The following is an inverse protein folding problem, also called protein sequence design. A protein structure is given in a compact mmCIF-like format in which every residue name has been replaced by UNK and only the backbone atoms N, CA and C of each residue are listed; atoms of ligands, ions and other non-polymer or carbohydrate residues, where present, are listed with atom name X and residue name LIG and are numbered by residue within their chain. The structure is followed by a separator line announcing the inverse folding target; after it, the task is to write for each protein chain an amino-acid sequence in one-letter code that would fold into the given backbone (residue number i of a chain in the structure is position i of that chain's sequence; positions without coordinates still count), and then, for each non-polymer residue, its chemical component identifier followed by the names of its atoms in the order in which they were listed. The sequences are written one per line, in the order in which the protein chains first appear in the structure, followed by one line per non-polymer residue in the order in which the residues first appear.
data_IF_044629717906
#
_entry.id   IF_044629717906
#
_cell.length_a   1.000
_cell.length_b   1.000
_cell.length_c   1.000
_cell.angle_alpha   90.00
_cell.angle_beta   90.00
_cell.angle_gamma   90.00
#
_symmetry.space_group_name_H-M   'P 1'
#
loop_
_entity.id
_entity.type
_entity.pdbx_description
1 polymer ?
#
# COMPACT_ATOMS: atom_id res chain seq x y z
N UNK A 1 10.55 -26.86 17.64
CA UNK A 1 10.80 -26.17 16.73
C UNK A 1 10.59 -25.03 16.56
N UNK A 2 10.84 -24.05 16.70
CA UNK A 2 10.48 -22.62 18.07
C UNK A 2 10.42 -21.72 16.88
N UNK A 3 9.28 -21.21 16.33
CA UNK A 3 9.19 -19.81 15.35
C UNK A 3 9.80 -18.52 16.00
N UNK A 4 11.17 -18.09 15.83
CA UNK A 4 11.58 -17.13 16.61
C UNK A 4 10.86 -15.38 16.12
N UNK A 5 9.86 -15.24 17.12
CA UNK A 5 9.35 -13.64 16.80
C UNK A 5 9.80 -12.76 16.47
N UNK A 6 10.40 -12.21 15.29
CA UNK A 6 10.35 -10.57 14.75
C UNK A 6 9.19 -9.99 14.25
N UNK A 7 9.87 -8.79 15.19
CA UNK A 7 8.69 -7.57 15.01
C UNK A 7 9.38 -6.72 13.95
N UNK A 8 8.86 -6.29 13.30
CA UNK A 8 8.87 -5.28 11.56
C UNK A 8 9.17 -3.64 12.11
N UNK A 9 9.94 -3.64 12.27
CA UNK A 9 10.50 -1.90 12.52
C UNK A 9 10.11 -0.79 11.62
N UNK A 10 10.20 -0.79 10.00
CA UNK A 10 9.43 -0.48 9.11
C UNK A 10 9.81 -0.82 7.68
N UNK A 11 8.62 -0.80 6.96
CA UNK A 11 8.55 -0.73 5.51
C UNK A 11 8.38 0.35 4.93
N UNK A 12 9.71 0.03 3.84
CA UNK A 12 9.83 0.87 2.85
C UNK A 12 10.00 0.23 1.80
N UNK A 13 8.61 -0.17 1.21
CA UNK A 13 8.80 -0.60 -0.54
C UNK A 13 8.28 0.14 -1.07
N UNK A 14 8.92 0.31 -2.47
CA UNK A 14 9.21 0.93 -3.49
C UNK A 14 8.90 -0.26 -4.70
N UNK A 15 7.14 -1.04 -4.99
CA UNK A 15 6.94 -1.17 -6.09
C UNK A 15 7.29 -2.66 -6.12
N UNK A 16 5.49 -3.00 -6.85
CA UNK A 16 5.45 -4.16 -7.46
C UNK A 16 6.42 -4.72 -8.61
N UNK A 17 7.32 -5.00 -8.44
CA UNK A 17 8.17 -6.04 -9.68
C UNK A 17 8.77 -7.37 -9.06
N UNK A 18 8.31 -8.28 -10.18
CA UNK A 18 8.92 -9.66 -10.21
C UNK A 18 10.13 -9.74 -8.69
N UNK A 19 10.41 -10.01 -7.88
CA UNK A 19 11.33 -9.46 -6.76
C UNK A 19 12.19 -10.95 -7.33
N UNK A 20 13.37 -10.61 -7.55
CA UNK A 20 14.60 -12.20 -7.81
C UNK A 20 15.45 -12.25 -7.09
N UNK A 21 15.97 -10.98 -5.71
CA UNK A 21 17.09 -11.04 -5.24
C UNK A 21 16.94 -9.69 -3.85
N UNK A 22 16.99 -10.99 -2.45
CA UNK A 22 17.11 -10.28 -1.31
C UNK A 22 18.33 -9.58 -0.39
N UNK A 23 19.08 -9.38 -0.77
CA UNK A 23 20.06 -8.77 0.67
C UNK A 23 19.39 -8.99 2.45
N UNK A 24 19.85 -9.53 2.92
CA UNK A 24 19.96 -9.75 4.14
C UNK A 24 21.29 -8.89 4.93
N UNK A 25 21.21 -8.09 5.87
CA UNK A 25 21.89 -7.58 6.15
C UNK A 25 22.01 -7.96 8.01
N UNK A 26 22.46 -8.30 8.55
CA UNK A 26 22.28 -9.20 9.69
C UNK A 26 23.53 -7.75 10.76
N UNK A 27 23.26 -7.64 12.46
CA UNK A 27 24.19 -7.21 13.62
C UNK A 27 23.73 -6.15 13.69
N UNK A 28 23.07 -5.58 12.98
CA UNK A 28 22.66 -3.71 12.94
C UNK A 28 23.28 -3.64 14.21
N UNK A 29 23.39 -1.98 14.72
CA UNK A 29 23.34 -1.51 16.00
C UNK A 29 22.27 -0.87 16.19
N UNK A 30 20.93 -1.11 16.99
CA UNK A 30 19.89 -0.73 17.43
C UNK A 30 19.97 0.75 17.93
N UNK A 31 21.23 1.33 17.67
CA UNK A 31 21.31 2.91 17.88
C UNK A 31 21.46 3.60 16.62
N UNK A 32 21.57 2.61 15.23
CA UNK A 32 21.74 3.55 14.23
C UNK A 32 20.54 4.32 13.82
N UNK A 33 20.31 5.82 13.66
CA UNK A 33 19.33 6.21 12.83
C UNK A 33 18.81 6.21 11.96
N UNK A 34 17.85 6.07 11.74
CA UNK A 34 16.88 5.41 10.13
C UNK A 34 17.58 6.38 9.08
N UNK A 35 17.76 7.50 9.20
CA UNK A 35 18.29 8.34 8.33
C UNK A 35 19.52 7.48 7.57
N UNK A 36 20.07 6.80 8.85
CA UNK A 36 21.27 6.52 8.26
C UNK A 36 20.96 5.45 7.07
N UNK A 37 20.21 4.56 7.52
CA UNK A 37 19.65 3.36 6.28
C UNK A 37 18.91 3.59 4.95
N UNK A 38 18.29 4.63 5.22
CA UNK A 38 17.77 5.50 4.28
C UNK A 38 18.98 5.94 3.16
N UNK A 39 20.00 6.35 3.52
CA UNK A 39 21.21 6.78 3.17
C UNK A 39 22.03 5.59 2.35
N UNK A 40 21.95 4.70 3.01
CA UNK A 40 22.44 3.62 2.55
C UNK A 40 21.48 2.45 1.24
N UNK A 41 20.68 2.82 1.57
CA UNK A 41 19.63 1.86 0.49
C UNK A 41 19.33 3.09 -0.29
N UNK A 42 19.53 4.10 -0.40
CA UNK A 42 19.09 5.63 -1.65
C UNK A 42 20.63 5.46 -2.31
N UNK A 43 20.31 4.91 -3.59
CA UNK A 43 20.92 5.00 -4.68
C UNK A 43 21.44 3.68 -4.75
N UNK A 44 20.82 2.64 -4.58
CA UNK A 44 21.55 1.12 -4.56
C UNK A 44 20.67 0.19 -5.51
N UNK A 45 19.44 0.75 -6.11
CA UNK A 45 18.94 0.08 -7.35
C UNK A 45 18.34 -0.79 -6.13
N UNK A 46 17.93 -0.41 -5.23
CA UNK A 46 16.90 -0.85 -4.35
C UNK A 46 15.24 -0.84 -4.45
N UNK A 47 14.27 -1.98 -4.89
CA UNK A 47 13.24 -1.90 -4.95
C UNK A 47 12.41 -1.78 -3.48
N UNK A 48 13.01 -1.34 -2.65
CA UNK A 48 12.62 -1.23 -1.30
C UNK A 48 13.19 -1.83 0.12
N UNK A 49 12.99 -1.75 1.01
CA UNK A 49 13.98 -2.41 2.25
C UNK A 49 12.72 -2.67 3.32
N UNK A 50 13.37 -3.59 4.33
CA UNK A 50 12.24 -3.69 5.44
C UNK A 50 13.29 -3.99 6.85
N UNK A 51 13.21 -3.58 7.95
CA UNK A 51 14.10 -3.36 9.06
C UNK A 51 12.94 -4.43 10.05
N UNK A 52 13.95 -5.17 10.76
CA UNK A 52 13.34 -6.52 11.24
C UNK A 52 14.65 -6.24 12.75
N UNK A 53 13.34 -6.45 13.78
CA UNK A 53 13.97 -6.51 15.37
C UNK A 53 13.59 -8.13 15.67
N UNK A 54 14.51 -8.77 15.84
CA UNK A 54 14.38 -9.26 16.80
C UNK A 54 14.06 -9.27 18.43
N UNK A 55 13.11 -9.85 18.70
CA UNK A 55 12.46 -9.17 20.08
C UNK A 55 13.35 -10.35 20.84
N UNK A 56 14.13 -11.17 20.73
CA UNK A 56 14.59 -11.84 21.85
C UNK A 56 16.21 -11.78 21.86
N UNK A 57 16.83 -11.63 20.54
CA UNK A 57 18.20 -10.80 20.31
C UNK A 57 18.78 -9.55 20.61
N UNK A 58 17.15 -8.66 20.81
CA UNK A 58 18.15 -7.44 20.38
C UNK A 58 18.78 -7.13 19.28
N UNK A 59 18.63 -8.47 17.98
CA UNK A 59 19.67 -7.78 17.01
C UNK A 59 18.65 -7.16 15.97
N UNK A 60 18.91 -6.01 15.01
CA UNK A 60 18.52 -5.94 13.92
C UNK A 60 18.61 -5.79 12.68
N UNK A 61 18.38 -6.59 12.25
CA UNK A 61 18.03 -7.07 10.86
C UNK A 61 17.30 -6.29 9.46
N UNK A 62 18.22 -5.68 8.76
CA UNK A 62 18.00 -5.19 7.21
C UNK A 62 17.96 -5.83 6.34
N UNK A 63 16.68 -5.99 5.26
CA UNK A 63 16.24 -6.71 4.31
C UNK A 63 15.97 -5.72 3.17
N UNK A 64 17.05 -5.66 1.90
CA UNK A 64 16.98 -5.26 0.83
C UNK A 64 16.47 -5.79 -0.12
N UNK A 65 15.47 -5.23 -1.06
CA UNK A 65 15.07 -6.03 -1.98
C UNK A 65 15.16 -5.68 -3.32
N UNK A 66 16.09 -6.28 -3.98
CA UNK A 66 16.30 -5.86 -5.69
C UNK A 66 15.22 -6.31 -6.79
N UNK A 67 15.05 -5.57 -7.61
CA UNK A 67 14.49 -6.49 -9.16
C UNK A 67 14.93 -7.19 -9.47
N UNK A 68 16.57 -7.08 -9.58
CA UNK A 68 17.40 -7.87 -10.18
C UNK A 68 18.49 -8.19 -9.49
N UNK A 69 19.32 -9.44 -9.91
CA UNK A 69 20.38 -10.12 -9.21
C UNK A 69 22.06 -8.95 -9.59
N UNK A 70 21.95 -8.03 -10.93
CA UNK A 70 23.10 -7.66 -10.87
C UNK A 70 22.92 -6.00 -9.84
N UNK A 71 21.98 -5.67 -9.87
CA UNK A 71 21.91 -4.61 -7.97
C UNK A 71 21.90 -5.34 -6.72
N UNK A 72 21.74 -6.32 -6.55
CA UNK A 72 22.03 -7.27 -5.86
C UNK A 72 23.23 -6.86 -5.18
N UNK A 73 23.95 -8.01 -6.65
CA UNK A 73 25.37 -7.93 -6.11
C UNK A 73 26.39 -6.69 -6.63
N UNK A 74 25.68 -5.58 -7.27
CA UNK A 74 26.64 -4.52 -6.64
C UNK A 74 27.13 -4.06 -5.70
N UNK A 75 25.44 -4.03 -4.65
CA UNK A 75 25.51 -3.24 -3.64
C UNK A 75 26.07 -4.24 -2.69
N UNK A 76 25.95 -5.66 -2.23
CA UNK A 76 27.16 -6.29 -1.79
C UNK A 76 28.31 -5.60 -2.02
N UNK A 77 29.19 -5.78 -3.04
CA UNK A 77 30.51 -4.97 -3.34
C UNK A 77 30.76 -3.69 -2.85
N UNK A 78 30.18 -2.94 -2.97
CA UNK A 78 29.59 -1.17 -2.37
C UNK A 78 29.96 -1.64 -1.39
N UNK A 79 29.28 -2.30 -0.45
CA UNK A 79 29.48 -3.07 1.23
C UNK A 79 30.77 -3.77 1.90
N UNK A 80 31.59 -4.00 0.26
CA UNK A 80 32.82 -4.96 0.87
C UNK A 80 34.40 -3.66 0.67
N UNK A 81 33.65 -2.77 -0.15
CA UNK A 81 34.84 -1.89 -0.67
C UNK A 81 34.63 -0.48 0.38
N UNK A 82 33.89 -1.09 1.66
CA UNK A 82 33.71 0.01 2.52
C UNK A 82 33.30 1.45 2.62
N UNK A 83 32.39 1.54 1.19
CA UNK A 83 31.78 3.24 0.86
C UNK A 83 30.93 3.18 1.96
N UNK A 84 30.21 2.49 2.62
CA UNK A 84 29.12 2.73 3.80
C UNK A 84 29.91 2.19 5.45
N UNK A 85 30.90 3.12 5.56
CA UNK A 85 31.84 3.09 6.35
C UNK A 85 31.42 3.42 7.69
N UNK A 86 30.17 3.97 7.88
CA UNK A 86 29.58 4.35 9.33
C UNK A 86 28.69 2.80 9.53
N UNK A 87 28.33 1.45 9.07
CA UNK A 87 27.24 0.61 9.43
C UNK A 87 28.22 -0.68 9.00
N UNK A 88 28.50 -1.41 10.14
CA UNK A 88 28.97 -2.40 10.19
C UNK A 88 28.09 -3.89 9.93
N UNK A 89 28.15 -4.03 8.80
CA UNK A 89 26.97 -5.39 8.29
C UNK A 89 27.61 -6.27 7.77
N UNK A 90 27.21 -7.48 7.91
CA UNK A 90 27.43 -8.36 7.33
C UNK A 90 26.25 -9.50 6.10
N UNK A 91 26.28 -9.13 5.08
CA UNK A 91 25.47 -9.53 4.26
C UNK A 91 25.59 -10.54 3.58
N UNK A 92 23.86 -11.34 3.81
CA UNK A 92 24.28 -12.72 3.48
C UNK A 92 22.88 -12.82 2.21
N UNK A 93 23.17 -13.22 1.00
CA UNK A 93 22.82 -13.82 -0.08
C UNK A 93 21.62 -14.87 0.09
N UNK A 94 19.87 -14.73 0.20
CA UNK A 94 19.24 -16.48 0.11
C UNK A 94 19.02 -16.23 -1.57
N UNK A 95 18.91 -17.79 -2.44
CA UNK A 95 18.77 -17.74 -3.36
C UNK A 95 17.51 -18.73 -3.35
N UNK A 96 17.21 -19.21 -2.46
CA UNK A 96 16.44 -20.61 -2.78
C UNK A 96 14.47 -20.77 -2.12
N UNK A 97 13.80 -19.43 -1.93
CA UNK A 97 12.53 -19.62 -1.88
C UNK A 97 11.71 -18.60 -2.76
N UNK A 98 11.75 -18.96 -3.70
CA UNK A 98 9.98 -18.87 -4.33
C UNK A 98 10.42 -19.43 -6.27
N UNK A 99 10.15 -20.46 -6.37
CA UNK A 99 9.63 -20.93 -7.99
C UNK A 99 8.67 -20.24 -8.62
N UNK A 100 8.56 -19.42 -9.76
CA UNK A 100 7.84 -19.07 -10.28
C UNK A 100 7.45 -20.43 -11.36
N UNK A 101 5.85 -20.33 -11.49
CA UNK A 101 4.88 -21.19 -12.56
C UNK A 101 4.54 -20.12 -13.30
N UNK A 102 5.74 -20.58 -14.62
CA UNK A 102 4.92 -20.46 -16.19
C UNK A 102 4.24 -21.01 -16.83
N UNK A 103 2.93 -20.79 -17.20
CA UNK A 103 2.14 -21.59 -18.15
C UNK A 103 2.16 -20.93 -19.20
N UNK A 104 3.39 -20.72 -20.22
CA UNK A 104 3.22 -20.42 -21.72
C UNK A 104 1.92 -21.01 -22.55
N UNK A 105 0.96 -20.54 -23.43
CA UNK A 105 0.42 -21.50 -24.24
C UNK A 105 0.33 -20.75 -25.48
N UNK A 106 1.26 -20.87 -27.01
CA UNK A 106 1.69 -20.32 -28.17
C UNK A 106 0.37 -20.99 -28.68
N UNK A 107 -0.65 -19.55 -29.24
CA UNK A 107 -1.73 -20.07 -30.44
C UNK A 107 -0.61 -18.76 -31.72
N UNK A 108 -0.29 -19.77 -32.96
CA UNK A 108 0.17 -18.90 -34.23
C UNK A 108 -0.93 -18.04 -34.84
N UNK A 109 -0.29 -17.27 -36.09
CA UNK A 109 -1.08 -16.14 -36.83
C UNK A 109 -1.69 -16.43 -37.40
N UNK A 110 -3.14 -15.72 -37.81
CA UNK A 110 -3.94 -15.21 -38.94
C UNK A 110 -4.08 -13.69 -38.95
N UNK A 111 -4.03 -13.09 -40.46
CA UNK A 111 -4.04 -11.97 -40.87
C UNK A 111 -5.45 -11.61 -41.09
N UNK A 112 -6.14 -10.34 -40.21
CA UNK A 112 -6.17 -9.34 -41.36
C UNK A 112 -7.29 -8.94 -42.53
N UNK A 113 -8.47 -7.79 -42.57
CA UNK A 113 -8.58 -6.05 -42.18
C UNK A 113 -10.15 -5.89 -41.66
N UNK A 114 -10.06 -4.72 -40.86
CA UNK A 114 -11.39 -3.59 -41.51
C UNK A 114 -10.85 -2.27 -40.93
N UNK A 115 -11.01 -1.21 -41.65
CA UNK A 115 -10.19 0.38 -41.30
C UNK A 115 -11.62 0.90 -40.84
N UNK A 116 -10.90 1.37 -39.92
CA UNK A 116 -12.11 3.48 -39.56
C UNK A 116 -10.88 4.36 -39.08
N UNK A 117 -10.11 5.03 -39.99
CA UNK A 117 -9.59 6.32 -39.61
C UNK A 117 -10.49 7.67 -39.39
N UNK A 118 -10.03 7.95 -38.10
CA UNK A 118 -10.25 9.97 -38.38
C UNK A 118 -9.94 10.29 -36.22
N UNK A 119 -9.88 11.35 -36.16
CA UNK A 119 -8.75 12.10 -36.56
C UNK A 119 -7.93 12.63 -35.44
N UNK A 120 -5.99 12.82 -35.58
CA UNK A 120 -5.72 13.79 -35.23
C UNK A 120 -6.24 15.16 -34.81
N UNK A 121 -6.05 15.71 -33.60
CA UNK A 121 -5.80 16.93 -32.86
C UNK A 121 -4.86 16.83 -31.99
N UNK A 122 -3.72 17.83 -32.73
CA UNK A 122 -2.83 17.93 -31.68
C UNK A 122 -2.95 19.34 -30.74
N UNK A 123 -2.24 19.35 -29.78
CA UNK A 123 -1.25 20.73 -29.72
C UNK A 123 -1.98 21.82 -28.43
N UNK A 124 -1.54 21.67 -27.23
CA UNK A 124 -1.20 23.38 -26.63
C UNK A 124 -2.56 24.05 -26.05
N UNK A 125 -1.88 23.34 -24.67
CA UNK A 125 -2.02 24.65 -23.73
C UNK A 125 -1.47 24.19 -22.29
N UNK A 126 -0.11 24.61 -22.33
CA UNK A 126 0.36 25.06 -20.60
C UNK A 126 -0.43 25.36 -20.01
N UNK A 127 -1.06 24.99 -18.78
CA UNK A 127 -1.12 25.96 -17.68
C UNK A 127 -1.40 25.14 -16.50
N UNK A 128 -0.76 24.90 -15.29
CA UNK A 128 -0.49 24.83 -13.65
C UNK A 128 -1.01 23.14 -13.96
N UNK A 129 -0.06 22.62 -13.23
CA UNK A 129 -0.05 21.29 -12.69
C UNK A 129 -0.17 21.31 -11.07
N UNK A 130 -1.63 21.14 -11.37
CA UNK A 130 -2.26 20.90 -10.23
C UNK A 130 -2.60 19.10 -10.48
N UNK A 131 -1.52 18.71 -9.12
CA UNK A 131 -1.14 17.54 -9.57
C UNK A 131 -2.29 16.14 -9.32
N UNK A 132 -2.33 15.22 -10.66
CA UNK A 132 -3.35 14.65 -11.44
C UNK A 132 -3.82 14.08 -9.75
N UNK A 133 -5.14 14.47 -9.25
CA UNK A 133 -5.17 13.29 -8.48
C UNK A 133 -6.18 12.27 -9.54
N UNK A 134 -5.16 11.37 -8.88
CA UNK A 134 -5.48 9.83 -10.04
C UNK A 134 -6.61 9.33 -9.03
N UNK A 135 -8.01 9.54 -9.21
CA UNK A 135 -9.39 8.73 -9.06
C UNK A 135 -9.04 7.10 -9.90
N UNK A 136 -7.87 6.55 -9.07
CA UNK A 136 -7.81 4.95 -9.47
C UNK A 136 -8.85 3.74 -8.95
N UNK A 137 -8.98 3.12 -10.23
CA UNK A 137 -10.21 2.27 -9.54
C UNK A 137 -9.23 1.34 -8.69
N UNK A 138 -10.35 1.14 -7.63
CA UNK A 138 -9.81 0.59 -6.40
C UNK A 138 -9.70 -1.30 -7.07
N UNK A 139 -8.44 -1.85 -7.25
CA UNK A 139 -8.21 -3.62 -7.58
C UNK A 139 -7.48 -4.49 -6.21
N UNK A 140 -8.20 -5.31 -5.62
CA UNK A 140 -7.37 -6.12 -4.93
C UNK A 140 -5.85 -6.33 -4.79
N UNK A 141 -5.08 -6.08 -4.14
CA UNK A 141 -3.53 -6.35 -4.06
C UNK A 141 -2.59 -5.03 -4.28
N UNK A 142 -3.26 -3.86 -4.99
CA UNK A 142 -3.42 -2.46 -4.30
C UNK A 142 -3.02 -1.59 -3.40
N UNK A 143 -2.57 -0.34 -2.94
CA UNK A 143 -2.34 0.18 -2.04
C UNK A 143 -2.86 1.79 -2.41
N UNK A 144 -4.03 2.67 -1.33
CA UNK A 144 -4.46 3.39 -1.82
C UNK A 144 -4.17 4.25 -0.41
N UNK A 145 -4.37 5.92 -1.03
CA UNK A 145 -4.75 6.71 0.23
C UNK A 145 -6.17 7.46 -0.76
N UNK A 146 -7.19 6.94 1.11
CA UNK A 146 -8.52 7.21 0.46
C UNK A 146 -8.60 8.26 0.62
N UNK A 147 -8.82 9.64 -0.30
CA UNK A 147 -9.44 10.81 0.20
C UNK A 147 -11.14 11.45 -0.33
N UNK A 148 -11.62 11.66 1.05
CA UNK A 148 -12.24 12.37 0.77
C UNK A 148 -12.65 13.53 -0.21
N UNK A 149 -13.66 13.98 -1.55
CA UNK A 149 -13.44 14.29 -2.32
C UNK A 149 -13.68 15.99 -1.87
N UNK A 150 -14.57 16.40 -1.27
CA UNK A 150 -15.25 17.29 -0.68
C UNK A 150 -14.42 18.65 -0.07
N UNK A 151 -14.18 17.55 1.20
CA UNK A 151 -13.09 18.05 2.50
C UNK A 151 -11.40 18.34 1.59
N UNK A 152 -11.00 17.49 0.78
CA UNK A 152 -9.64 16.78 0.47
C UNK A 152 -8.96 16.19 1.62
N UNK A 153 -9.73 15.56 2.91
CA UNK A 153 -9.30 14.99 4.03
C UNK A 153 -9.06 13.80 3.44
N UNK A 154 -7.91 13.00 4.04
CA UNK A 154 -8.17 11.31 3.79
C UNK A 154 -8.38 10.43 5.45
N UNK A 155 -8.95 9.52 4.67
CA UNK A 155 -9.21 8.65 5.58
C UNK A 155 -7.66 7.97 6.33
N UNK A 156 -7.77 8.32 8.10
CA UNK A 156 -6.18 8.03 8.66
C UNK A 156 -6.56 7.36 9.66
N UNK A 157 -5.90 6.45 10.33
CA UNK A 157 -5.86 5.31 11.38
C UNK A 157 -4.90 6.13 12.44
N UNK A 158 -5.46 6.52 13.64
CA UNK A 158 -4.73 6.87 14.65
C UNK A 158 -5.56 6.17 15.78
N UNK A 159 -4.73 5.53 16.86
CA UNK A 159 -5.38 5.04 17.80
C UNK A 159 -6.52 3.61 17.78
N UNK A 160 -6.03 3.03 16.76
CA UNK A 160 -7.63 1.93 16.11
C UNK A 160 -8.67 3.09 15.64
N UNK A 161 -8.87 4.07 15.88
CA UNK A 161 -9.61 4.96 15.24
C UNK A 161 -10.07 5.74 13.85
N UNK A 162 -10.73 5.36 12.91
CA UNK A 162 -10.74 5.84 11.69
C UNK A 162 -10.95 7.96 12.06
N UNK A 163 -10.18 8.10 10.94
CA UNK A 163 -10.89 9.82 11.20
C UNK A 163 -10.23 10.48 9.68
N UNK A 164 -10.71 11.49 9.74
CA UNK A 164 -10.68 12.38 8.36
C UNK A 164 -9.61 13.37 8.85
N UNK A 165 -8.61 13.38 8.68
CA UNK A 165 -6.78 14.08 8.79
C UNK A 165 -6.62 14.73 7.12
N UNK A 166 -5.89 15.75 7.06
CA UNK A 166 -5.18 16.34 6.04
C UNK A 166 -3.77 15.86 6.20
N UNK A 167 -2.94 15.25 5.45
CA UNK A 167 -2.02 15.05 5.73
C UNK A 167 -0.57 15.92 6.59
N UNK A 168 -0.17 17.26 5.93
CA UNK A 168 0.33 17.77 7.25
C UNK A 168 -0.08 17.87 8.93
N UNK A 169 -1.51 17.17 8.98
CA UNK A 169 -1.62 17.16 10.69
C UNK A 169 -1.43 16.05 11.18
N UNK A 170 -1.63 15.17 10.41
CA UNK A 170 -1.33 13.80 11.40
C UNK A 170 0.37 13.56 11.38
N UNK A 171 -0.04 12.77 13.21
CA UNK A 171 1.16 12.54 13.90
C UNK A 171 1.43 11.22 13.25
N UNK A 172 0.40 10.24 12.66
CA UNK A 172 0.22 8.95 12.25
C UNK A 172 1.39 8.80 10.98
N UNK A 173 2.15 8.82 11.11
CA UNK A 173 3.22 8.37 9.85
C UNK A 173 2.99 7.00 9.56
N UNK A 174 2.31 6.87 7.93
CA UNK A 174 1.99 5.78 7.87
C UNK A 174 0.39 5.05 7.55
N UNK A 175 -0.43 5.87 8.40
CA UNK A 175 -1.72 5.42 9.30
C UNK A 175 -2.77 6.10 7.85
N UNK A 176 -2.47 6.53 6.99
CA UNK A 176 -3.39 6.85 5.88
C UNK A 176 -2.74 5.52 4.20
N UNK A 177 -2.53 4.70 4.65
CA UNK A 177 -2.41 3.74 3.25
C UNK A 177 -3.03 2.75 3.76
N UNK A 178 -3.72 2.26 2.97
CA UNK A 178 -5.05 1.25 2.84
C UNK A 178 -4.85 0.27 1.66
N UNK A 179 -4.55 -0.94 2.19
CA UNK A 179 -3.87 -2.32 0.95
C UNK A 179 -5.77 -2.56 0.16
N UNK A 180 -6.25 -2.80 -0.39
CA UNK A 180 -6.89 -3.01 -0.75
C UNK A 180 -6.97 -4.89 -1.00
N UNK A 181 -8.13 -5.84 -0.38
CA UNK A 181 -7.87 -6.97 -0.29
C UNK A 181 -9.20 -7.60 -0.74
N UNK A 182 -9.37 -8.68 -1.54
CA UNK A 182 -10.51 -9.17 -1.80
C UNK A 182 -10.92 -10.49 -0.83
N UNK A 183 -12.20 -10.74 -0.55
CA UNK A 183 -12.68 -12.17 -0.23
C UNK A 183 -13.88 -12.38 -0.59
N UNK A 184 -14.55 -13.49 -1.27
CA UNK A 184 -15.44 -13.42 -1.90
C UNK A 184 -16.42 -12.53 -2.95
N UNK A 185 -15.51 -11.91 -3.32
CA UNK A 185 -15.73 -10.84 -4.64
C UNK A 185 -16.51 -9.14 -3.62
N UNK A 186 -16.18 -9.37 -1.90
CA UNK A 186 -15.97 -8.08 -1.49
C UNK A 186 -14.71 -7.21 -1.32
N UNK A 187 -14.34 -6.42 -1.32
CA UNK A 187 -13.45 -5.61 -1.28
C UNK A 187 -13.15 -5.31 0.34
N UNK A 188 -12.08 -5.39 1.04
CA UNK A 188 -11.66 -4.95 2.38
C UNK A 188 -10.55 -4.02 2.20
N UNK A 189 -10.22 -3.23 3.30
CA UNK A 189 -9.43 -2.13 2.98
C UNK A 189 -8.07 -2.16 4.25
N UNK A 190 -7.13 -3.12 4.04
CA UNK A 190 -6.15 -3.29 5.51
C UNK A 190 -5.08 -2.39 5.33
N UNK A 191 -4.85 -2.27 6.66
CA UNK A 191 -3.44 -1.12 7.00
C UNK A 191 -2.59 -1.84 7.27
N UNK A 192 -1.35 -1.43 6.17
CA UNK A 192 -0.45 -2.24 6.78
C UNK A 192 0.07 -2.50 7.84
N UNK A 193 0.46 -1.04 8.54
CA UNK A 193 1.15 -0.81 9.83
C UNK A 193 0.37 -1.76 10.80
N UNK A 194 -0.64 -1.86 11.22
CA UNK A 194 -1.87 -2.46 12.24
C UNK A 194 -1.51 -3.79 12.05
N UNK A 195 -2.09 -4.19 10.26
CA UNK A 195 -2.75 -5.33 10.01
C UNK A 195 -3.88 -5.86 10.15
N UNK A 196 -4.85 -4.65 10.19
CA UNK A 196 -6.37 -4.56 10.80
C UNK A 196 -6.92 -4.13 9.21
N UNK A 197 -8.45 -4.54 9.20
CA UNK A 197 -9.02 -4.31 8.47
C UNK A 197 -10.23 -3.10 8.98
N UNK A 198 -10.34 -2.03 7.57
CA UNK A 198 -11.65 -1.11 8.02
C UNK A 198 -12.56 -1.89 7.97
N UNK A 199 -13.81 -1.16 9.30
CA UNK A 199 -15.23 -2.33 9.31
C UNK A 199 -16.00 -1.23 9.59
N UNK A 200 -17.13 -1.83 10.19
CA UNK A 200 -18.24 -1.01 10.76
C UNK A 200 -18.89 -1.87 11.83
N UNK A 201 -19.31 -1.44 12.86
CA UNK A 201 -19.97 -1.88 14.09
C UNK A 201 -21.50 -1.77 13.90
N UNK A 202 -22.33 -2.41 14.82
CA UNK A 202 -24.22 -2.32 14.65
C UNK A 202 -24.36 -0.69 14.67
N UNK A 203 -23.61 0.19 15.11
CA UNK A 203 -24.13 1.42 15.58
C UNK A 203 -23.65 2.33 14.27
N UNK A 204 -23.33 1.82 13.17
CA UNK A 204 -22.73 3.23 12.05
C UNK A 204 -21.70 3.25 12.25
N UNK A 205 -20.58 3.38 13.39
CA UNK A 205 -19.34 3.74 13.27
C UNK A 205 -18.03 2.84 12.81
N UNK A 206 -17.28 3.25 11.65
CA UNK A 206 -16.55 3.19 10.88
C UNK A 206 -14.77 2.85 11.78
N UNK A 207 -14.37 1.89 12.08
CA UNK A 207 -13.22 1.51 13.11
C UNK A 207 -12.27 0.69 12.26
N UNK A 208 -11.39 0.51 12.63
CA UNK A 208 -10.45 -0.66 11.83
C UNK A 208 -9.54 -1.25 13.28
N UNK A 209 -9.88 -2.52 13.50
CA UNK A 209 -9.78 -3.22 14.86
C UNK A 209 -9.49 -4.60 14.35
N UNK A 210 -9.93 -5.27 13.71
CA UNK A 210 -9.85 -6.96 13.17
C UNK A 210 -8.65 -6.99 12.45
N UNK A 211 -7.97 -8.29 12.27
CA UNK A 211 -7.06 -8.73 11.27
C UNK A 211 -8.09 -9.60 10.21
N UNK A 212 -8.82 -10.14 10.56
CA UNK A 212 -9.98 -10.42 9.59
C UNK A 212 -10.95 -9.82 8.55
N UNK A 213 -11.16 -10.27 7.55
CA UNK A 213 -11.84 -9.30 6.50
C UNK A 213 -13.27 -10.11 6.44
N UNK A 214 -14.07 -10.28 7.70
CA UNK A 214 -15.35 -10.71 7.43
C UNK A 214 -16.56 -9.50 7.35
N UNK A 215 -18.07 -10.58 7.18
CA UNK A 215 -18.96 -9.28 7.04
C UNK A 215 -19.30 -7.74 7.31
N UNK A 216 -18.32 -7.48 8.59
CA UNK A 216 -18.00 -6.33 9.00
C UNK A 216 -16.96 -5.58 7.94
N UNK A 217 -15.83 -5.73 7.67
CA UNK A 217 -15.05 -5.49 7.01
C UNK A 217 -14.60 -5.50 5.50
N UNK A 218 -16.21 -6.08 5.20
CA UNK A 218 -17.18 -6.00 3.83
C UNK A 218 -16.81 -5.38 3.15
N UNK A 219 -16.88 -3.99 1.92
CA UNK A 219 -17.05 -2.86 1.47
C UNK A 219 -17.51 -3.18 0.32
N UNK A 220 -18.63 -2.72 -0.84
CA UNK A 220 -18.82 -2.66 -2.42
C UNK A 220 -18.28 -0.86 -2.36
N UNK A 221 -17.58 -1.11 -3.85
CA UNK A 221 -17.03 0.47 -4.06
C UNK A 221 -17.73 0.70 -5.53
N UNK A 222 -18.35 1.67 -5.44
CA UNK A 222 -19.15 2.54 -6.86
C UNK A 222 -18.73 3.60 -7.56
N UNK A 223 -18.73 3.38 -8.45
CA UNK A 223 -18.63 4.49 -9.28
C UNK A 223 -19.70 5.66 -9.42
N UNK A 224 -18.99 7.04 -8.69
CA UNK A 224 -20.48 8.09 -9.01
C UNK A 224 -20.47 8.96 -10.61
N UNK A 225 -21.59 8.90 -10.31
CA UNK A 225 -21.67 9.76 -12.13
C UNK A 225 -20.74 11.43 -12.14
N UNK A 226 -20.95 11.79 -11.02
CA UNK A 226 -20.13 13.41 -11.29
C UNK A 226 -18.46 13.06 -10.95
N UNK A 227 -17.95 11.76 -10.54
CA UNK A 227 -16.39 11.65 -10.40
C UNK A 227 -16.55 10.95 -8.95
N UNK A 228 -15.24 10.14 -8.59
CA UNK A 228 -14.96 9.75 -7.69
C UNK A 228 -16.25 8.17 -7.06
N UNK A 229 -15.86 7.99 -5.95
CA UNK A 229 -16.83 6.20 -5.81
C UNK A 229 -17.51 6.64 -4.35
N UNK A 230 -18.67 5.88 -4.23
CA UNK A 230 -18.82 5.78 -3.29
C UNK A 230 -18.87 4.19 -2.48
N UNK A 231 -18.18 4.37 -1.19
CA UNK A 231 -18.16 3.35 -0.62
C UNK A 231 -19.29 2.76 0.24
N UNK A 232 -19.79 1.63 0.00
CA UNK A 232 -20.85 1.21 0.52
C UNK A 232 -20.53 -0.20 1.83
N UNK A 233 -21.02 -0.19 2.92
CA UNK A 233 -21.27 -0.93 4.02
C UNK A 233 -22.94 -2.08 3.97
N UNK A 234 -22.51 -2.97 4.38
CA UNK A 234 -24.00 -4.30 4.86
C UNK A 234 -24.52 -3.39 5.87
N UNK A 235 -25.15 -2.58 6.17
CA UNK A 235 -26.45 -2.07 6.81
C UNK A 235 -26.64 -3.23 7.63
N UNK A 236 -27.46 -3.49 8.83
CA UNK A 236 -27.93 -4.25 10.26
C UNK A 236 -28.14 -5.55 9.86
N UNK A 237 -28.66 -6.27 9.10
CA UNK A 237 -28.54 -7.78 8.77
C UNK A 237 -28.57 -8.16 6.97
N UNK A 238 -27.40 -6.84 6.66
CA UNK A 238 -26.84 -6.94 5.27
C UNK A 238 -28.00 -6.76 4.25
N UNK A 239 -28.82 -6.90 4.36
CA UNK A 239 -30.20 -6.55 3.24
C UNK A 239 -30.16 -5.47 2.19
N UNK A 240 -29.73 -3.77 3.16
CA UNK A 240 -29.08 -3.02 2.52
C UNK A 240 -27.66 -2.56 2.31
N UNK A 241 -27.27 -1.66 1.59
CA UNK A 241 -25.74 -1.38 1.93
C UNK A 241 -26.23 0.06 1.59
N UNK A 242 -25.00 1.08 2.25
CA UNK A 242 -25.63 2.25 3.43
C UNK A 242 -23.96 2.91 2.65
N UNK A 243 -23.99 3.87 2.00
CA UNK A 243 -22.77 5.05 1.93
C UNK A 243 -21.98 5.81 3.67
N UNK A 244 -20.94 5.24 3.13
CA UNK A 244 -19.82 5.83 4.10
C UNK A 244 -19.63 7.33 3.71
N UNK A 245 -20.04 7.93 4.66
CA UNK A 245 -19.60 9.79 4.89
C UNK A 245 -19.11 10.07 5.98
N UNK A 246 -18.68 11.54 5.51
CA UNK A 246 -18.13 11.90 6.69
C UNK A 246 -19.06 12.44 7.73
N UNK A 247 -19.16 12.44 9.17
CA UNK A 247 -19.59 12.82 10.03
C UNK A 247 -19.99 14.94 9.81
N UNK A 248 -21.19 15.41 10.68
CA UNK A 248 -21.39 16.58 10.57
C UNK A 248 -20.20 17.36 11.14
N UNK A 249 -19.42 16.73 12.28
CA UNK A 249 -17.81 17.46 12.38
C UNK A 249 -16.68 17.60 11.37
N UNK A 250 -17.28 16.92 9.99
CA UNK A 250 -16.34 16.51 9.16
C UNK A 250 -14.76 15.81 9.68
N UNK A 251 -14.56 15.09 10.99
CA UNK A 251 -13.49 14.19 11.39
C UNK A 251 -13.51 12.99 11.40
N UNK A 252 -15.24 12.34 11.37
CA UNK A 252 -15.40 10.57 11.34
C UNK A 252 -16.06 10.30 10.07
N UNK A 253 -15.96 8.92 10.09
CA UNK A 253 -17.15 7.99 9.06
C UNK A 253 -17.83 7.78 9.63
N UNK A 254 -19.18 7.51 9.19
CA UNK A 254 -20.37 7.01 9.49
C UNK A 254 -20.81 6.58 8.20
N UNK A 255 -22.11 5.55 8.83
CA UNK A 255 -23.33 4.86 7.56
C UNK A 255 -24.19 6.16 7.25
N UNK A 256 -24.53 5.94 6.15
CA UNK A 256 -25.68 6.95 6.12
C UNK A 256 -26.50 6.13 4.64
N UNK A 257 -27.64 6.03 5.21
CA UNK A 257 -28.80 5.36 3.99
C UNK A 257 -28.60 6.17 2.67
N UNK A 258 -28.79 7.88 2.85
CA UNK A 258 -28.80 8.61 1.95
C UNK A 258 -27.69 9.41 1.66
N UNK A 259 -26.48 8.67 1.83
CA UNK A 259 -25.18 9.37 1.67
C UNK A 259 -24.77 9.85 0.40
N UNK A 260 -24.14 10.79 0.21
CA UNK A 260 -23.71 11.07 -1.05
C UNK A 260 -22.17 11.71 -1.50
N UNK A 261 -21.27 11.40 -0.14
CA UNK A 261 -19.74 11.58 -0.38
C UNK A 261 -19.09 10.49 -1.40
N UNK A 262 -18.32 11.53 -2.16
CA UNK A 262 -17.41 10.73 -2.92
C UNK A 262 -16.36 10.89 -2.29
N UNK A 263 -15.52 9.64 -2.82
CA UNK A 263 -14.44 9.14 -2.15
C UNK A 263 -13.40 9.11 -3.82
N UNK A 264 -11.69 9.28 -3.56
CA UNK A 264 -10.69 9.63 -4.25
C UNK A 264 -9.79 8.35 -3.78
N UNK A 265 -9.35 7.24 -4.63
CA UNK A 265 -8.53 6.15 -4.64
C UNK A 265 -7.01 6.73 -5.54
N UNK A 266 -6.38 7.19 -4.50
CA UNK A 266 -4.84 7.44 -4.90
C UNK A 266 -3.57 6.20 -4.54
N UNK A 267 -3.70 5.97 -5.91
CA UNK A 267 -2.87 4.36 -5.56
C UNK A 267 -1.56 5.65 -5.69
N UNK A 268 -1.15 3.92 -4.40
CA UNK A 268 0.85 4.47 -3.60
C UNK A 268 1.81 3.65 -4.49
#
# INVERSE_FOLDING_TARGET
METRSRSKLSDIAHGHASQIAVVVVQGINPGTALADFQSAVSGSGASGWDLLLDGESSEMTLEIRFKDKVDADLCIAQYRTGIFEHVVLKPTLLYDQWSPTFTSSTMGPVETPCSTTADSISETASTIDIGSCSDAVPWPGRTYKIRHRASRKLITLEEGRLQLQYLGNTNAVGGWNWVCAEQKGWLGFRSPVSATYMGHDKRGNIWSKWQHHESHESFCVRHHPAGGYIILVKHGDGRELWPIVANEEGKALIEKKNGDDQWLFEEV
#
